data_IF_217338787300
#
_entry.id   IF_217338787300
#
_cell.length_a   1.000
_cell.length_b   1.000
_cell.length_c   1.000
_cell.angle_alpha   90.00
_cell.angle_beta   90.00
_cell.angle_gamma   90.00
#
_symmetry.space_group_name_H-M   'P 1'
#
loop_
_entity.id
_entity.type
_entity.pdbx_description
1 polymer ?
#
# COMPACT_ATOMS: atom_id res chain seq x y z
N UNK A 1 -2.67 9.17 -1.94
CA UNK A 1 -1.06 8.72 -1.51
C UNK A 1 0.25 8.47 -1.51
N UNK A 2 1.14 8.51 -1.37
CA UNK A 2 2.24 9.09 -1.49
C UNK A 2 2.97 7.25 -1.23
N UNK A 3 2.60 6.20 -1.39
CA UNK A 3 2.61 4.97 -1.03
C UNK A 3 2.41 4.02 -2.45
N UNK A 4 3.80 3.63 -3.33
CA UNK A 4 3.27 2.65 -4.07
C UNK A 4 4.02 1.18 -3.65
N UNK A 5 3.01 0.21 -4.22
CA UNK A 5 3.09 -1.20 -4.35
C UNK A 5 3.20 -1.62 -5.60
N UNK A 6 4.02 -2.50 -5.43
CA UNK A 6 3.93 -3.60 -6.78
C UNK A 6 4.72 -5.54 -6.38
N UNK A 7 3.81 -6.16 -6.42
CA UNK A 7 4.07 -7.43 -6.17
C UNK A 7 3.06 -8.30 -6.75
N UNK A 8 3.37 -9.65 -7.19
CA UNK A 8 2.56 -10.90 -7.64
C UNK A 8 1.42 -11.13 -6.93
N UNK A 9 1.71 -11.30 -5.87
CA UNK A 9 0.67 -11.57 -4.96
C UNK A 9 -0.33 -10.72 -4.01
N UNK A 10 -0.01 -9.40 -4.52
CA UNK A 10 -0.29 -7.98 -3.69
C UNK A 10 -2.10 -8.37 -3.82
N UNK A 11 -2.27 -8.84 -4.86
CA UNK A 11 -4.22 -8.28 -4.87
C UNK A 11 -4.66 -9.74 -4.25
N UNK A 12 -4.18 -10.63 -4.48
CA UNK A 12 -4.69 -11.29 -3.56
C UNK A 12 -4.59 -11.55 -1.86
N UNK A 13 -3.59 -10.68 -1.48
CA UNK A 13 -2.84 -10.43 -0.65
C UNK A 13 -4.10 -9.49 -0.21
N UNK A 14 -4.65 -8.28 -0.45
CA UNK A 14 -5.39 -7.28 -0.36
C UNK A 14 -6.92 -7.72 0.00
N UNK A 15 -7.01 -8.95 -0.82
CA UNK A 15 -8.74 -9.56 -1.26
C UNK A 15 -8.72 -10.03 0.13
N UNK A 16 -7.68 -11.03 0.83
CA UNK A 16 -7.32 -11.52 1.94
C UNK A 16 -7.86 -10.95 3.29
N UNK A 17 -7.24 -9.68 2.90
CA UNK A 17 -7.32 -8.04 4.00
C UNK A 17 -8.43 -8.05 4.38
N UNK A 18 -9.57 -7.54 3.95
CA UNK A 18 -10.67 -7.17 3.42
C UNK A 18 -11.59 -7.78 4.32
N UNK A 19 -11.27 -9.56 4.52
CA UNK A 19 -11.98 -10.20 4.80
C UNK A 19 -12.12 -9.85 6.36
N UNK A 20 -10.86 -9.19 6.84
CA UNK A 20 -10.84 -8.75 8.46
C UNK A 20 -12.28 -8.63 9.02
N UNK A 21 -12.69 -9.09 9.89
CA UNK A 21 -14.15 -8.91 10.36
C UNK A 21 -13.69 -8.51 12.22
N UNK A 22 -12.29 -8.64 12.68
CA UNK A 22 -11.96 -8.13 13.95
C UNK A 22 -10.39 -8.27 14.17
N UNK A 23 -10.20 -6.94 14.93
CA UNK A 23 -9.04 -5.74 14.97
C UNK A 23 -8.51 -5.29 14.05
N UNK A 24 -7.40 -5.18 13.79
CA UNK A 24 -6.32 -4.57 12.54
C UNK A 24 -5.18 -5.17 12.41
N UNK A 25 -4.78 -4.97 10.88
CA UNK A 25 -3.45 -6.00 10.27
C UNK A 25 -3.40 -4.27 9.70
N UNK A 26 -1.85 -4.26 9.40
CA UNK A 26 -0.80 -3.24 8.83
C UNK A 26 0.31 -4.15 7.85
N UNK A 27 0.08 -3.91 7.04
CA UNK A 27 1.44 -4.43 5.95
C UNK A 27 2.57 -3.99 6.27
N UNK A 28 3.65 -4.48 6.33
CA UNK A 28 5.37 -4.36 6.36
C UNK A 28 6.16 -4.79 5.27
N UNK A 29 7.10 -4.19 5.24
CA UNK A 29 8.36 -4.34 4.23
C UNK A 29 9.63 -4.20 5.19
N UNK A 30 10.58 -5.22 4.93
CA UNK A 30 11.74 -5.45 5.31
C UNK A 30 12.61 -3.77 4.21
N UNK A 31 13.10 -2.95 5.10
CA UNK A 31 13.96 -1.64 4.35
C UNK A 31 15.17 -1.65 5.42
N UNK A 32 16.15 -0.90 4.34
CA UNK A 32 17.43 -0.98 4.58
C UNK A 32 17.67 0.36 6.01
N UNK A 33 16.73 1.50 6.15
CA UNK A 33 16.99 2.30 6.57
C UNK A 33 15.65 2.72 7.46
N UNK A 34 15.40 2.29 8.26
CA UNK A 34 13.93 1.80 9.29
C UNK A 34 13.82 2.89 10.07
N UNK A 35 14.82 3.50 10.31
CA UNK A 35 14.37 5.11 11.34
C UNK A 35 13.97 6.08 10.55
N UNK A 36 13.87 5.86 9.63
CA UNK A 36 12.93 7.00 8.72
C UNK A 36 11.51 6.31 8.81
N UNK A 37 11.12 5.79 8.88
CA UNK A 37 9.60 5.06 8.85
C UNK A 37 8.82 4.67 10.35
N UNK A 38 7.66 5.00 10.49
CA UNK A 38 6.87 3.73 11.57
C UNK A 38 7.67 2.31 11.94
N UNK A 39 8.02 1.84 12.71
CA UNK A 39 8.52 0.22 12.93
C UNK A 39 7.72 -0.62 13.61
N UNK A 40 7.62 -1.20 13.27
CA UNK A 40 7.59 -2.91 14.12
C UNK A 40 8.08 -3.85 14.05
N UNK A 41 8.15 -4.34 15.54
CA UNK A 41 8.81 -5.83 15.66
C UNK A 41 7.57 -7.11 16.02
N UNK A 42 7.49 -7.71 14.69
CA UNK A 42 6.59 -8.93 15.43
C UNK A 42 6.61 -10.44 16.28
N UNK A 43 6.00 -11.09 16.49
CA UNK A 43 6.47 -12.80 16.72
C UNK A 43 6.72 -13.55 15.59
N UNK A 44 6.86 -14.65 15.70
CA UNK A 44 6.70 -16.02 14.97
C UNK A 44 5.28 -15.95 14.15
N UNK A 45 4.30 -15.79 15.01
CA UNK A 45 2.56 -15.79 14.39
C UNK A 45 2.35 -14.43 13.65
N UNK A 46 3.17 -13.26 13.58
CA UNK A 46 3.28 -12.35 12.60
C UNK A 46 1.93 -11.27 13.97
N UNK A 47 2.03 -11.90 15.17
CA UNK A 47 1.47 -10.37 16.04
C UNK A 47 2.69 -8.89 16.48
N UNK A 48 1.93 -7.96 16.41
CA UNK A 48 2.93 -7.15 16.57
C UNK A 48 3.15 -6.77 17.83
N UNK A 49 4.82 -6.86 18.54
CA UNK A 49 5.16 -6.94 20.14
C UNK A 49 5.08 -5.57 20.11
N UNK A 50 5.98 -4.76 19.43
CA UNK A 50 6.16 -3.20 19.65
C UNK A 50 5.96 -3.09 18.11
N UNK A 51 5.55 -1.71 18.37
CA UNK A 51 5.59 -0.48 17.36
C UNK A 51 5.93 1.30 17.96
N UNK A 52 6.72 2.10 16.82
CA UNK A 52 7.11 3.07 17.22
C UNK A 52 7.38 3.78 15.89
N UNK A 53 7.29 5.28 16.23
CA UNK A 53 7.32 6.07 14.72
C UNK A 53 9.07 6.31 15.06
N UNK A 54 9.08 6.74 13.90
CA UNK A 54 10.95 6.88 13.48
C UNK A 54 11.18 6.66 14.74
N UNK A 55 11.88 5.43 14.99
CA UNK A 55 12.75 5.16 16.22
C UNK A 55 14.34 5.98 16.35
N UNK A 56 14.64 5.95 17.47
CA UNK A 56 16.24 6.69 17.54
C UNK A 56 16.97 5.34 18.02
N UNK A 57 16.47 4.30 18.48
CA UNK A 57 17.28 3.01 18.76
C UNK A 57 16.47 1.99 17.51
N UNK A 58 17.61 1.28 17.14
CA UNK A 58 17.03 -0.17 15.92
C UNK A 58 16.09 -1.22 16.74
N UNK A 59 14.97 -1.20 15.80
CA UNK A 59 13.84 -2.52 16.71
C UNK A 59 13.93 -3.06 15.84
N UNK A 60 13.76 -3.24 14.55
CA UNK A 60 13.61 -4.15 13.93
C UNK A 60 13.87 -3.38 12.23
N UNK A 61 14.32 -4.15 10.79
CA UNK A 61 14.16 -3.79 10.06
C UNK A 61 12.59 -3.51 9.23
N UNK A 62 11.75 -4.00 9.60
CA UNK A 62 10.23 -3.89 9.48
C UNK A 62 9.69 -2.47 9.55
N UNK A 63 9.03 -1.92 8.45
CA UNK A 63 8.80 -0.50 7.97
C UNK A 63 7.46 -0.90 7.87
N UNK A 64 6.33 0.16 8.41
CA UNK A 64 5.09 0.52 8.26
C UNK A 64 4.81 0.97 7.05
N UNK A 65 4.40 0.67 5.91
CA UNK A 65 4.45 0.61 4.63
C UNK A 65 2.59 1.50 4.52
N UNK A 66 2.35 2.38 5.43
CA UNK A 66 0.92 3.36 5.38
C UNK A 66 -0.65 2.24 4.67
N UNK A 67 -0.26 1.05 4.63
CA UNK A 67 -1.62 0.69 4.07
C UNK A 67 -2.14 -0.65 5.63
N UNK A 68 -3.09 0.01 5.97
CA UNK A 68 -3.91 -0.39 6.91
C UNK A 68 -5.24 -1.39 7.08
N UNK A 69 -5.47 -2.08 7.14
CA UNK A 69 -7.24 -2.59 7.53
C UNK A 69 -7.49 -2.51 8.95
N UNK A 70 -8.39 -2.06 8.93
CA UNK A 70 -9.19 -1.84 10.04
C UNK A 70 -10.56 -2.90 10.74
N UNK A 71 -11.28 -3.16 11.42
CA UNK A 71 -12.72 -3.49 12.14
C UNK A 71 -13.44 -2.08 12.19
N UNK A 72 -14.00 -1.84 11.79
CA UNK A 72 -15.62 -0.80 12.37
C UNK A 72 -15.17 -0.28 13.69
N UNK A 73 -14.41 -0.80 14.57
CA UNK A 73 -13.73 -0.05 16.14
C UNK A 73 -12.87 1.03 15.64
N UNK A 74 -12.23 1.21 14.64
CA UNK A 74 -11.18 1.89 13.83
C UNK A 74 -11.69 3.39 14.48
N UNK A 75 -13.29 3.98 14.00
CA UNK A 75 -13.67 5.12 14.14
C UNK A 75 -13.76 5.56 14.97
N UNK A 76 -14.03 4.38 16.40
CA UNK A 76 -14.16 4.56 17.48
C UNK A 76 -12.92 5.16 18.10
N UNK A 77 -11.94 4.43 17.83
CA UNK A 77 -10.70 4.66 18.60
C UNK A 77 -9.75 6.25 17.89
N UNK A 78 -9.97 5.98 16.11
CA UNK A 78 -9.77 7.27 15.93
C UNK A 78 -10.12 8.82 16.41
N UNK A 79 -11.40 8.58 16.45
CA UNK A 79 -11.94 10.07 17.34
C UNK A 79 -11.58 10.22 18.75
N UNK A 80 -10.82 9.11 19.57
CA UNK A 80 -10.20 9.76 20.77
C UNK A 80 -8.85 9.95 20.79
N UNK A 81 -8.02 9.76 19.59
CA UNK A 81 -6.82 10.41 19.71
C UNK A 81 -6.50 11.78 19.71
N UNK A 82 -5.36 11.89 20.61
CA UNK A 82 -4.79 12.95 20.89
C UNK A 82 -3.68 13.74 19.71
N UNK A 83 -3.49 14.75 19.39
CA UNK A 83 -2.41 15.24 18.39
C UNK A 83 -1.32 14.96 19.49
N UNK A 84 -0.04 14.27 18.64
CA UNK A 84 1.91 14.16 19.13
C UNK A 84 1.83 15.28 19.61
N UNK A 85 3.34 15.18 20.08
CA UNK A 85 3.88 16.25 20.70
C UNK A 85 4.00 17.09 19.06
N UNK A 86 4.37 16.38 17.99
CA UNK A 86 4.21 17.21 16.35
C UNK A 86 3.33 18.05 16.03
N UNK A 87 2.31 18.28 16.65
CA UNK A 87 0.73 18.18 16.33
C UNK A 87 -0.41 17.50 15.53
N UNK A 88 0.23 16.76 15.07
CA UNK A 88 -0.59 15.70 14.31
C UNK A 88 -1.29 14.18 14.74
N UNK A 89 -2.22 13.96 14.26
CA UNK A 89 -2.75 12.57 15.46
C UNK A 89 -2.11 11.89 14.22
N UNK A 90 -1.17 10.94 15.30
CA UNK A 90 -0.27 9.89 14.57
C UNK A 90 -0.99 8.22 14.59
N UNK A 91 -0.86 7.76 13.19
CA UNK A 91 -1.82 6.41 13.05
C UNK A 91 -0.94 5.39 13.73
N UNK A 92 0.49 5.47 14.63
CA UNK A 92 1.15 4.37 14.98
C UNK A 92 0.36 4.53 16.45
N UNK A 93 0.06 5.77 16.72
CA UNK A 93 -0.97 6.03 18.18
C UNK A 93 -2.47 4.77 18.15
N UNK A 94 -3.22 5.29 16.61
CA UNK A 94 -4.16 4.13 16.93
C UNK A 94 -3.99 2.69 16.68
N UNK A 95 -2.28 2.48 16.20
CA UNK A 95 -2.07 1.00 15.85
C UNK A 95 -2.18 0.75 17.33
N UNK A 96 -1.52 1.12 18.14
CA UNK A 96 -1.51 0.90 19.93
C UNK A 96 -2.50 1.06 20.29
N UNK A 97 -4.09 1.53 20.18
CA UNK A 97 -4.81 0.84 20.47
C UNK A 97 -5.36 -0.50 20.17
N UNK A 98 -5.17 -1.12 19.06
CA UNK A 98 -5.40 -2.48 18.89
C UNK A 98 -4.19 -3.32 19.49
N UNK A 99 -3.23 -2.98 19.18
CA UNK A 99 -2.32 -4.13 20.26
C UNK A 99 -2.50 -3.94 21.80
N UNK A 100 -2.65 -3.12 22.52
CA UNK A 100 -2.68 -3.19 23.82
C UNK A 100 -4.18 -3.77 24.35
N UNK A 101 -4.73 -4.62 22.86
CA UNK A 101 -6.23 -5.36 22.81
C UNK A 101 -5.71 -6.84 22.38
N UNK A 102 -4.46 -6.76 21.72
CA UNK A 102 -3.83 -8.10 21.32
C UNK A 102 -4.71 -8.28 20.33
N UNK A 103 -4.99 -7.59 19.20
CA UNK A 103 -6.01 -7.29 18.10
C UNK A 103 -4.92 -6.67 17.16
N UNK A 104 -4.01 -6.60 17.16
CA UNK A 104 -3.02 -6.07 15.84
C UNK A 104 -2.03 -7.14 15.51
N UNK A 105 -2.20 -7.61 14.10
CA UNK A 105 -1.33 -8.23 13.59
C UNK A 105 -0.70 -7.70 12.45
N UNK A 106 0.13 -8.41 11.72
CA UNK A 106 1.13 -8.18 9.98
C UNK A 106 0.56 -8.84 9.73
N UNK A 107 1.00 -8.22 7.66
CA UNK A 107 1.24 -8.95 7.00
C UNK A 107 2.53 -8.55 6.39
N UNK A 108 3.50 -9.38 5.70
CA UNK A 108 4.83 -9.06 5.13
C UNK A 108 4.37 -8.74 3.77
N UNK A 109 4.69 -7.73 2.70
CA UNK A 109 5.51 -7.87 1.64
C UNK A 109 6.51 -8.72 1.52
N UNK A 110 6.46 -9.79 0.46
CA UNK A 110 7.65 -10.91 0.21
C UNK A 110 8.68 -10.37 -0.46
N UNK A 111 9.60 -11.56 -0.80
CA UNK A 111 10.78 -10.52 -1.45
C UNK A 111 10.52 -10.25 -2.97
N UNK A 112 9.36 -10.91 -3.52
CA UNK A 112 9.28 -10.63 -4.68
C UNK A 112 7.96 -9.34 -4.90
N UNK A 113 8.04 -8.67 -3.67
CA UNK A 113 6.91 -7.58 -3.58
C UNK A 113 7.86 -6.53 -4.26
N UNK A 114 7.90 -4.98 -4.16
CA UNK A 114 8.51 -3.37 -4.08
C UNK A 114 7.43 -2.95 -2.86
N UNK A 115 7.97 -2.32 -2.20
CA UNK A 115 7.04 -0.66 -1.64
C UNK A 115 8.01 0.09 -1.97
N UNK A 116 7.64 1.19 -2.39
CA UNK A 116 8.61 2.90 -2.35
C UNK A 116 7.40 3.80 -1.82
N UNK A 117 7.81 4.42 -1.11
CA UNK A 117 7.30 5.54 -0.32
C UNK A 117 7.81 6.92 -1.69
N UNK A 118 7.09 7.55 -2.29
CA UNK A 118 6.67 9.28 -2.84
C UNK A 118 6.99 10.03 -1.98
N UNK A 119 7.29 10.23 -1.14
CA UNK A 119 7.27 11.19 -0.40
C UNK A 119 8.41 12.29 -0.18
N UNK A 120 9.24 11.85 -1.06
CA UNK A 120 10.23 13.17 -1.07
C UNK A 120 10.45 13.21 -2.60
N UNK A 121 10.92 13.95 -3.60
CA UNK A 121 11.51 14.80 -4.59
C UNK A 121 11.88 13.11 -5.23
N UNK A 122 13.20 13.06 -4.45
CA UNK A 122 14.28 11.88 -5.19
C UNK A 122 13.29 10.47 -5.41
N UNK A 123 12.87 10.33 -4.01
CA UNK A 123 12.03 8.89 -4.05
C UNK A 123 10.51 8.81 -5.27
N UNK A 124 10.29 9.91 -5.77
CA UNK A 124 9.19 9.96 -6.47
C UNK A 124 9.88 9.90 -8.27
N UNK A 125 10.78 10.52 -8.16
CA UNK A 125 11.83 10.00 -9.44
C UNK A 125 12.09 8.48 -9.24
N UNK A 126 12.83 8.00 -8.53
CA UNK A 126 13.16 6.18 -8.27
C UNK A 126 12.05 5.38 -8.87
N UNK A 127 10.51 6.06 -7.80
CA UNK A 127 9.58 5.26 -8.41
C UNK A 127 9.20 5.12 -9.73
N UNK A 128 9.45 6.52 -10.31
CA UNK A 128 8.93 6.84 -11.81
C UNK A 128 9.58 5.79 -12.66
N UNK A 129 11.45 5.43 -12.50
CA UNK A 129 12.68 5.13 -13.20
C UNK A 129 11.94 3.56 -12.51
N UNK A 130 11.55 3.12 -11.60
CA UNK A 130 10.95 1.74 -11.52
C UNK A 130 10.14 1.10 -12.18
N UNK A 131 8.95 1.85 -12.33
CA UNK A 131 7.66 1.83 -13.05
C UNK A 131 7.65 1.58 -14.48
N UNK A 132 8.28 3.02 -14.82
CA UNK A 132 8.98 3.01 -16.37
C UNK A 132 9.83 1.67 -16.79
N UNK A 133 10.85 1.21 -15.80
CA UNK A 133 11.46 -0.10 -16.60
C UNK A 133 10.60 -1.51 -16.42
N UNK A 134 9.56 -1.37 -15.38
CA UNK A 134 8.94 -2.29 -15.35
C UNK A 134 7.60 -2.32 -16.63
N UNK A 135 6.85 -1.17 -16.84
CA UNK A 135 6.05 -1.00 -17.83
C UNK A 135 6.49 -1.48 -19.58
N UNK A 136 7.96 -0.79 -19.82
CA UNK A 136 8.49 -0.94 -20.74
C UNK A 136 9.21 -2.74 -21.11
N UNK A 137 9.36 -3.35 -20.05
CA UNK A 137 10.40 -4.74 -20.34
C UNK A 137 9.00 -5.44 -20.47
N UNK A 138 7.70 -5.11 -20.05
CA UNK A 138 6.84 -6.42 -19.66
C UNK A 138 5.69 -5.87 -20.70
N UNK A 139 5.73 -4.67 -21.44
CA UNK A 139 4.52 -4.37 -22.41
C UNK A 139 2.92 -4.06 -21.82
N UNK A 140 2.99 -3.85 -19.94
CA UNK A 140 1.65 -3.73 -19.64
C UNK A 140 1.65 -1.85 -19.05
N UNK A 141 0.94 -1.68 -18.61
CA UNK A 141 0.53 -0.47 -17.75
C UNK A 141 0.01 -0.96 -16.36
N UNK A 142 1.63 -0.27 -15.32
CA UNK A 142 0.71 -0.59 -13.69
C UNK A 142 -0.33 -0.26 -13.60
N UNK A 143 -1.35 -0.53 -12.69
CA UNK A 143 -2.44 0.38 -12.05
C UNK A 143 -3.11 1.04 -13.08
N UNK A 144 -3.13 -0.09 -14.71
CA UNK A 144 -4.11 0.98 -15.56
C UNK A 144 -5.93 0.73 -14.75
N UNK A 145 -6.31 1.60 -14.62
CA UNK A 145 -8.10 1.38 -14.35
C UNK A 145 -8.96 1.01 -14.89
N UNK A 146 -8.52 1.11 -16.05
CA UNK A 146 -9.34 0.99 -17.50
C UNK A 146 -9.11 -0.55 -17.25
N UNK A 147 -7.84 -0.86 -17.51
CA UNK A 147 -7.66 -2.92 -17.87
C UNK A 147 -8.10 -3.49 -16.64
N UNK A 148 -8.11 -2.93 -14.92
CA UNK A 148 -8.62 -3.61 -13.80
C UNK A 148 -10.14 -3.39 -13.80
N UNK A 149 -10.43 -2.40 -14.72
CA UNK A 149 -12.32 -2.35 -14.30
C UNK A 149 -12.82 -3.30 -15.47
N UNK A 150 -12.04 -3.67 -16.70
CA UNK A 150 -12.68 -4.54 -17.96
C UNK A 150 -12.75 -5.95 -16.94
N UNK A 151 -11.15 -6.40 -16.37
CA UNK A 151 -10.87 -7.27 -15.55
C UNK A 151 -12.07 -8.07 -14.69
N UNK A 152 -12.51 -7.01 -14.28
CA UNK A 152 -13.31 -7.09 -13.43
C UNK A 152 -15.08 -6.68 -13.55
N UNK A 153 -15.18 -6.71 -14.65
CA UNK A 153 -16.41 -6.79 -15.82
C UNK A 153 -17.38 -5.77 -15.04
N UNK A 154 -17.00 -4.35 -14.77
CA UNK A 154 -17.35 -3.00 -14.04
C UNK A 154 -17.61 -1.58 -15.48
N UNK A 155 -16.68 -2.51 -16.54
CA UNK A 155 -16.94 -1.78 -18.08
C UNK A 155 -16.82 -2.73 -18.62
N UNK A 156 -17.37 -2.13 -20.27
CA UNK A 156 -16.72 -2.83 -20.92
C UNK A 156 -16.24 -2.44 -21.93
N UNK A 157 -16.36 -3.07 -22.95
CA UNK A 157 -14.82 -2.88 -24.68
C UNK A 157 -15.69 -1.37 -25.30
N UNK A 158 -17.00 -0.82 -25.13
CA UNK A 158 -17.25 0.78 -25.71
C UNK A 158 -16.99 1.31 -24.53
N UNK A 159 -17.00 1.48 -23.08
CA UNK A 159 -16.66 2.21 -22.60
C UNK A 159 -15.05 2.65 -22.20
N UNK A 160 -13.96 1.38 -22.78
CA UNK A 160 -12.76 1.34 -23.40
C UNK A 160 -12.42 2.51 -24.35
N UNK A 161 -13.55 2.38 -25.76
CA UNK A 161 -13.28 3.11 -26.33
C UNK A 161 -13.85 5.07 -25.95
N UNK A 162 -14.63 5.14 -25.11
CA UNK A 162 -14.92 6.27 -24.73
C UNK A 162 -13.62 6.81 -24.28
N UNK A 163 -12.82 5.98 -23.15
CA UNK A 163 -11.39 6.88 -22.67
C UNK A 163 -10.26 6.40 -23.55
N UNK A 164 -10.30 5.63 -24.64
CA UNK A 164 -9.27 5.62 -26.17
C UNK A 164 -9.52 6.87 -26.57
N UNK A 165 -10.81 7.56 -26.91
CA UNK A 165 -10.97 9.13 -27.32
C UNK A 165 -10.79 9.83 -26.68
N UNK A 166 -11.02 10.65 -25.32
CA UNK A 166 -10.97 11.11 -24.28
C UNK A 166 -9.19 11.31 -24.82
N UNK A 167 -8.79 10.27 -24.30
CA UNK A 167 -7.13 10.42 -23.99
C UNK A 167 -6.37 10.67 -25.51
N UNK A 168 -6.79 10.66 -26.95
CA UNK A 168 -6.52 10.77 -28.03
C UNK A 168 -5.51 9.93 -28.54
N UNK A 169 -4.64 10.46 -28.99
CA UNK A 169 -3.48 9.97 -29.60
C UNK A 169 -2.20 9.67 -28.23
N UNK A 170 -2.16 8.99 -27.86
CA UNK A 170 -1.03 8.59 -26.78
C UNK A 170 -0.43 7.45 -26.32
N UNK A 171 0.46 6.75 -25.86
CA UNK A 171 0.94 5.75 -25.59
C UNK A 171 0.01 5.04 -24.80
N UNK A 172 -0.62 5.26 -23.77
CA UNK A 172 -2.05 5.04 -23.11
C UNK A 172 -2.95 4.23 -23.85
N UNK A 173 -3.60 5.18 -24.88
CA UNK A 173 -4.39 5.05 -25.83
C UNK A 173 -4.18 3.77 -27.06
N UNK A 174 -2.74 3.49 -27.20
CA UNK A 174 -2.01 2.63 -27.90
C UNK A 174 -2.43 1.51 -27.00
N UNK A 175 -1.88 1.24 -25.79
CA UNK A 175 -2.14 0.39 -24.65
C UNK A 175 -3.33 -0.29 -24.78
N UNK A 176 -4.83 0.73 -24.18
CA UNK A 176 -5.83 0.37 -24.53
C UNK A 176 -6.37 -0.22 -25.41
N UNK A 177 -6.27 0.22 -26.84
CA UNK A 177 -6.25 -0.55 -27.96
C UNK A 177 -6.31 -1.85 -28.20
N UNK A 178 -4.85 -2.29 -27.43
CA UNK A 178 -4.48 -3.43 -27.82
C UNK A 178 -5.29 -4.73 -26.43
N UNK A 179 -5.86 -3.96 -26.08
CA UNK A 179 -7.03 -4.16 -24.43
C UNK A 179 -8.06 -5.17 -25.37
N UNK A 180 -8.51 -4.58 -26.01
CA UNK A 180 -9.66 -4.41 -26.63
C UNK A 180 -10.05 -4.99 -27.89
N UNK A 181 -8.95 -5.11 -28.56
CA UNK A 181 -8.40 -6.33 -29.84
C UNK A 181 -8.54 -7.12 -29.51
#
# INVERSE_FOLDING_TARGET
GDNFFYGQSLSSQLLKNTKLKKGAKVVLHKVPKPELFGVAKINKNNKIITIKEKPKKYISDLAITGLYFFDNKVVKFAKKLKPSKRGEVEIVDLLNCYKSKKQLTADLIGRGGAWLDTGSIEDFYKTSAFVSAIENRQGFKIACLEEISLNKKWINKNQINHSIKFYGNCEYSNYLKKLIS
#
